data_IF_247779924911
#
_entry.id   IF_247779924911
#
_cell.length_a   1.000
_cell.length_b   1.000
_cell.length_c   1.000
_cell.angle_alpha   90.00
_cell.angle_beta   90.00
_cell.angle_gamma   90.00
#
_symmetry.space_group_name_H-M   'P 1'
#
loop_
_entity.id
_entity.type
_entity.pdbx_description
1 polymer ?
#
# COMPACT_ATOMS: atom_id res chain seq x y z
N UNK A 1 9.29 3.36 -11.35
CA UNK A 1 8.57 2.88 -11.00
C UNK A 1 8.91 2.26 -9.71
N UNK A 2 8.67 1.59 -8.57
CA UNK A 2 9.04 1.07 -7.28
C UNK A 2 8.53 0.10 -6.99
N UNK A 3 8.85 -0.95 -6.24
CA UNK A 3 8.29 -2.09 -5.90
C UNK A 3 9.23 -1.85 -4.33
N UNK A 4 7.86 -3.17 -3.68
CA UNK A 4 8.36 -3.28 -2.17
C UNK A 4 7.65 -4.65 -2.09
N UNK A 5 8.37 -5.56 -1.12
CA UNK A 5 7.30 -6.62 -0.34
C UNK A 5 7.38 -6.82 0.63
N UNK A 6 6.36 -6.69 1.61
CA UNK A 6 5.58 -6.14 2.76
C UNK A 6 5.45 -7.80 3.79
N UNK A 7 6.12 -8.33 4.30
CA UNK A 7 5.35 -9.14 5.05
C UNK A 7 4.61 -8.91 6.27
N UNK A 8 3.39 -9.22 6.63
CA UNK A 8 3.00 -9.10 7.24
C UNK A 8 1.90 -10.27 8.49
N UNK A 9 2.35 -10.67 9.36
CA UNK A 9 1.79 -11.99 9.49
C UNK A 9 2.63 -13.18 8.79
N UNK A 10 1.72 -13.69 8.27
CA UNK A 10 1.97 -14.88 7.53
C UNK A 10 2.14 -14.70 6.28
N UNK A 11 1.35 -13.52 5.95
CA UNK A 11 0.57 -13.41 4.23
C UNK A 11 1.94 -12.01 3.94
N UNK A 12 2.34 -12.24 2.43
CA UNK A 12 3.33 -11.26 1.70
C UNK A 12 2.47 -10.36 0.54
N UNK A 13 2.56 -9.23 0.96
CA UNK A 13 1.84 -8.19 -0.63
C UNK A 13 3.23 -7.40 -0.92
N UNK A 14 2.83 -7.70 -1.92
CA UNK A 14 4.05 -6.78 -3.35
C UNK A 14 2.82 -5.38 -3.16
N UNK A 15 3.88 -4.39 -2.85
CA UNK A 15 3.50 -2.90 -3.58
C UNK A 15 4.02 -3.14 -4.53
N UNK A 16 3.54 -1.87 -5.62
CA UNK A 16 3.46 -1.39 -6.34
C UNK A 16 3.14 -0.40 -6.61
N UNK A 17 4.66 1.10 -6.95
CA UNK A 17 4.72 2.64 -7.33
C UNK A 17 4.67 3.19 -8.56
N UNK A 18 3.05 2.90 -9.28
CA UNK A 18 3.77 3.16 -10.61
C UNK A 18 4.47 4.29 -11.24
N UNK A 19 4.26 5.39 -10.32
CA UNK A 19 4.89 6.87 -10.40
C UNK A 19 5.36 7.35 -9.30
N UNK A 20 6.44 7.52 -9.22
CA UNK A 20 7.16 8.02 -7.85
C UNK A 20 6.68 9.22 -7.07
N UNK A 21 6.03 10.08 -7.98
CA UNK A 21 6.20 11.20 -7.71
C UNK A 21 4.10 11.89 -6.84
N UNK A 22 3.61 10.28 -7.27
CA UNK A 22 1.92 10.26 -6.88
C UNK A 22 2.24 9.09 -5.25
N UNK A 23 1.14 9.59 -4.92
CA UNK A 23 0.80 9.00 -3.43
C UNK A 23 -0.21 7.82 -3.80
N UNK A 24 0.25 7.16 -5.09
CA UNK A 24 -0.87 5.55 -5.69
C UNK A 24 0.03 4.46 -5.41
N UNK A 25 -0.65 3.96 -4.91
CA UNK A 25 -0.33 2.38 -4.75
C UNK A 25 -0.82 1.27 -5.30
N UNK A 26 -0.62 0.58 -6.01
CA UNK A 26 -0.88 -0.74 -6.23
C UNK A 26 -0.44 -1.86 -5.08
N UNK A 27 -1.54 -2.55 -4.50
CA UNK A 27 -1.04 -3.63 -3.68
C UNK A 27 -1.69 -5.18 -4.46
N UNK A 28 -1.11 -5.91 -4.59
CA UNK A 28 -0.95 -7.40 -4.84
C UNK A 28 -0.90 -8.30 -3.89
N UNK A 29 -1.72 -9.23 -3.83
CA UNK A 29 -1.82 -10.49 -2.57
C UNK A 29 -2.34 -11.74 -3.83
N UNK A 30 -2.42 -13.04 -2.68
CA UNK A 30 -2.94 -13.95 -3.29
C UNK A 30 -4.65 -13.82 -3.36
N UNK A 31 -5.03 -12.86 -2.28
CA UNK A 31 -6.77 -13.01 -2.01
C UNK A 31 -7.08 -11.63 -2.74
N UNK A 32 -6.42 -10.89 -3.38
CA UNK A 32 -7.32 -9.92 -4.22
C UNK A 32 -5.79 -8.90 -4.10
N UNK A 33 -6.12 -7.55 -5.44
CA UNK A 33 -5.32 -6.62 -5.90
C UNK A 33 -6.44 -5.02 -4.96
N UNK A 34 -5.37 -4.14 -4.73
CA UNK A 34 -5.74 -2.93 -3.98
C UNK A 34 -5.17 -2.04 -4.19
N UNK A 35 -5.57 -0.66 -4.59
CA UNK A 35 -5.21 0.77 -4.52
C UNK A 35 -5.45 0.86 -3.48
N UNK A 36 -4.62 1.41 -2.80
CA UNK A 36 -4.02 2.99 -1.33
C UNK A 36 -3.40 3.79 -1.77
N UNK A 37 -3.76 4.98 -1.14
CA UNK A 37 -3.51 6.45 -1.59
C UNK A 37 -2.99 7.01 -0.05
N UNK A 38 -2.01 7.91 0.33
CA UNK A 38 -1.79 8.89 1.54
C UNK A 38 -1.72 10.17 1.19
N UNK A 39 -3.00 10.72 2.11
CA UNK A 39 -3.35 12.07 2.23
C UNK A 39 -2.11 12.84 2.37
N UNK A 40 -1.77 13.97 1.92
CA UNK A 40 -0.59 14.55 1.58
C UNK A 40 -1.19 15.65 3.14
N UNK A 41 -2.23 15.96 3.32
CA UNK A 41 -2.31 16.68 4.31
C UNK A 41 -2.69 15.64 6.48
N UNK A 42 -3.00 14.94 6.14
CA UNK A 42 -3.15 14.20 7.11
C UNK A 42 -2.26 13.15 7.35
N UNK A 43 -1.19 12.80 6.63
CA UNK A 43 -0.75 11.26 6.62
C UNK A 43 -1.57 10.25 6.54
N UNK A 44 -2.89 10.39 6.67
CA UNK A 44 -3.42 9.18 6.69
C UNK A 44 -3.70 8.49 5.66
N UNK A 45 -3.48 7.10 5.80
CA UNK A 45 -3.78 5.73 4.42
C UNK A 45 -5.67 5.59 4.04
N UNK A 46 -5.97 5.42 2.42
CA UNK A 46 -7.10 5.22 2.57
C UNK A 46 -6.96 4.32 1.16
N UNK A 47 -7.99 3.28 1.17
CA UNK A 47 -8.10 2.23 0.10
C UNK A 47 -8.93 3.02 -0.71
N UNK A 48 -8.69 2.86 -2.11
CA UNK A 48 -9.47 3.18 -3.19
C UNK A 48 -10.37 2.46 -4.26
N UNK A 49 -9.76 1.51 -4.21
CA UNK A 49 -10.17 0.07 -5.05
C UNK A 49 -9.94 -1.00 -4.44
N UNK A 50 -10.61 -2.18 -4.67
CA UNK A 50 -10.83 -3.60 -4.17
C UNK A 50 -11.17 -4.78 -4.80
N UNK A 51 -10.34 -5.05 -5.19
CA UNK A 51 -11.20 -6.55 -6.54
C UNK A 51 -11.66 -7.50 -5.34
N UNK A 52 -11.85 -7.45 -4.15
CA UNK A 52 -12.33 -8.83 -3.12
C UNK A 52 -12.82 -7.86 -2.17
N UNK A 53 -13.81 -7.45 -1.74
CA UNK A 53 -14.73 -6.87 -0.31
C UNK A 53 -14.54 -7.79 0.66
N UNK A 54 -14.34 -8.76 0.46
CA UNK A 54 -14.44 -10.01 1.64
C UNK A 54 -13.16 -9.94 2.66
N UNK A 55 -12.21 -9.39 1.58
CA UNK A 55 -10.55 -9.71 2.19
C UNK A 55 -10.32 -7.99 2.62
N UNK A 56 -9.84 -7.97 4.37
CA UNK A 56 -9.39 -6.71 4.83
C UNK A 56 -7.59 -6.42 4.55
N UNK A 57 -7.84 -5.61 3.95
CA UNK A 57 -6.49 -5.28 3.95
C UNK A 57 -5.91 -4.49 5.20
N UNK A 58 -4.92 -5.11 5.81
CA UNK A 58 -3.98 -4.50 6.79
C UNK A 58 -3.05 -2.88 6.53
N UNK A 59 -4.03 -1.99 5.90
CA UNK A 59 -3.78 -0.85 5.42
C UNK A 59 -2.38 -0.05 6.24
N UNK A 60 -2.71 0.18 7.22
CA UNK A 60 -2.05 0.90 8.41
C UNK A 60 -0.56 0.23 8.47
N UNK A 61 -0.11 -1.19 8.76
CA UNK A 61 0.99 -1.48 8.57
C UNK A 61 1.97 -1.52 6.94
N UNK A 62 0.93 -2.01 6.46
CA UNK A 62 1.55 -2.02 4.88
C UNK A 62 2.02 -0.36 4.72
N UNK A 63 1.36 0.96 4.61
CA UNK A 63 1.30 1.88 5.10
C UNK A 63 2.55 2.58 5.34
N UNK A 64 2.94 2.15 6.85
CA UNK A 64 4.16 2.65 7.39
C UNK A 64 5.90 1.55 6.80
N UNK A 65 5.20 0.64 6.43
CA UNK A 65 6.06 0.07 5.46
C UNK A 65 6.41 0.69 4.33
N UNK A 66 5.42 0.92 3.32
CA UNK A 66 5.85 2.19 2.20
C UNK A 66 7.11 3.19 2.96
N UNK A 67 5.75 3.70 3.70
CA UNK A 67 6.58 5.47 4.50
C UNK A 67 8.18 5.40 4.66
N UNK A 68 8.49 3.90 5.29
CA UNK A 68 10.19 3.47 5.87
C UNK A 68 10.81 2.99 4.21
N UNK A 69 10.31 2.34 3.47
CA UNK A 69 11.07 2.30 2.24
C UNK A 69 11.19 2.81 1.17
N UNK A 70 10.77 3.65 0.73
CA UNK A 70 10.42 4.74 0.03
C UNK A 70 10.64 5.83 0.34
N UNK A 71 10.93 6.22 1.58
CA UNK A 71 11.28 7.34 2.20
C UNK A 71 10.51 8.34 2.20
N UNK A 72 9.25 8.27 2.42
CA UNK A 72 8.01 9.45 2.46
C UNK A 72 7.78 10.16 3.81
N UNK A 73 8.72 11.24 3.96
CA UNK A 73 8.80 11.69 4.82
C UNK A 73 7.77 12.91 5.37
N UNK A 74 7.59 13.40 6.43
CA UNK A 74 6.38 14.62 6.55
C UNK A 74 6.98 15.75 6.22
#
# INVERSE_FOLDING_TARGET
MRSLKVNIEEDVYSVLQPITTINLYKIVHNKGSFEITRSRHSGEWKVLIQTNHSVILPVAPIGKAIEEKFGIVN
#
